data_IF_960677528352
#
_entry.id   IF_960677528352
#
_cell.length_a   1.000
_cell.length_b   1.000
_cell.length_c   1.000
_cell.angle_alpha   90.00
_cell.angle_beta   90.00
_cell.angle_gamma   90.00
#
_symmetry.space_group_name_H-M   'P 1'
#
loop_
_entity.id
_entity.type
_entity.pdbx_description
1 polymer ?
#
# COMPACT_ATOMS: atom_id res chain seq x y z
N UNK A 1 -3.80 -31.64 -12.38
CA UNK A 1 -3.72 -30.64 -13.96
C UNK A 1 -2.90 -29.74 -14.09
N UNK A 2 -1.94 -30.09 -14.92
CA UNK A 2 -0.57 -29.21 -15.12
C UNK A 2 -0.90 -28.05 -15.58
N UNK A 3 -0.64 -27.06 -15.42
CA UNK A 3 -0.84 -25.49 -15.33
C UNK A 3 0.60 -25.43 -16.58
N UNK A 4 0.33 -24.93 -18.10
CA UNK A 4 1.73 -24.54 -18.79
C UNK A 4 2.01 -23.09 -18.22
N UNK A 5 3.18 -23.35 -18.39
CA UNK A 5 4.20 -22.18 -17.91
C UNK A 5 4.40 -21.40 -19.30
N UNK A 6 4.17 -20.07 -19.30
CA UNK A 6 4.25 -19.61 -20.66
C UNK A 6 5.27 -19.52 -20.81
N UNK A 7 6.33 -19.37 -22.44
CA UNK A 7 7.21 -19.03 -22.45
C UNK A 7 7.09 -17.34 -22.02
N UNK A 8 8.13 -16.81 -21.73
CA UNK A 8 8.63 -15.32 -21.51
C UNK A 8 9.81 -15.42 -22.42
N UNK A 9 9.53 -14.56 -23.08
CA UNK A 9 10.12 -13.67 -24.14
C UNK A 9 11.02 -12.94 -23.43
N UNK A 10 12.31 -12.86 -23.66
CA UNK A 10 13.12 -12.23 -22.35
C UNK A 10 12.87 -10.64 -23.21
N UNK A 11 12.39 -10.08 -22.77
CA UNK A 11 12.61 -8.23 -23.19
C UNK A 11 14.03 -7.79 -23.31
N UNK A 12 14.39 -8.22 -24.79
CA UNK A 12 15.41 -7.29 -25.62
C UNK A 12 15.44 -5.82 -24.63
N UNK A 13 16.20 -5.51 -23.50
CA UNK A 13 16.24 -4.19 -23.14
C UNK A 13 15.99 -3.08 -23.87
N UNK A 14 15.59 -1.96 -23.50
CA UNK A 14 15.14 -1.01 -24.11
C UNK A 14 16.85 0.05 -24.77
N UNK A 15 17.69 -0.21 -24.21
CA UNK A 15 18.87 0.52 -24.67
C UNK A 15 19.08 0.13 -26.14
N UNK A 16 19.39 -1.77 -26.37
CA UNK A 16 19.74 -1.69 -27.81
C UNK A 16 19.15 -1.07 -29.04
N UNK A 17 17.47 -0.52 -28.66
CA UNK A 17 17.10 0.33 -29.51
C UNK A 17 17.70 1.75 -29.36
N UNK A 18 17.85 2.24 -28.21
CA UNK A 18 18.56 3.54 -28.33
C UNK A 18 19.98 3.71 -28.83
N UNK A 19 20.73 2.59 -29.05
CA UNK A 19 22.07 2.62 -29.44
C UNK A 19 21.81 2.29 -31.17
N UNK A 20 20.83 1.50 -31.36
CA UNK A 20 20.77 1.00 -32.97
C UNK A 20 20.10 2.32 -33.75
N UNK A 21 19.90 3.52 -33.51
CA UNK A 21 19.98 4.83 -33.90
C UNK A 21 20.22 5.76 -34.15
N UNK A 22 21.83 5.84 -33.88
CA UNK A 22 23.05 6.72 -34.04
C UNK A 22 23.47 6.83 -35.39
N UNK A 23 22.39 7.25 -35.97
CA UNK A 23 21.97 8.07 -36.91
C UNK A 23 22.63 9.56 -37.33
N UNK A 24 24.06 10.05 -37.84
CA UNK A 24 24.49 11.32 -37.48
C UNK A 24 23.00 12.29 -36.79
N UNK A 25 23.58 12.93 -35.50
CA UNK A 25 22.30 13.71 -35.37
C UNK A 25 22.17 14.85 -35.76
N UNK A 26 21.68 14.84 -36.81
CA UNK A 26 21.36 16.40 -37.32
C UNK A 26 21.31 17.82 -36.02
N UNK A 27 21.88 19.05 -36.45
CA UNK A 27 22.03 19.88 -35.50
C UNK A 27 20.49 20.17 -34.79
N UNK A 28 19.58 20.44 -35.98
CA UNK A 28 17.96 20.51 -36.41
C UNK A 28 17.73 19.62 -35.50
N UNK A 29 17.86 18.21 -35.61
CA UNK A 29 16.88 17.67 -34.58
C UNK A 29 17.36 17.03 -33.34
N UNK A 30 19.01 17.12 -33.49
CA UNK A 30 19.13 17.40 -31.85
C UNK A 30 18.64 19.19 -30.86
N UNK A 31 18.63 19.67 -31.53
CA UNK A 31 17.96 21.23 -31.28
C UNK A 31 16.46 20.76 -30.92
N UNK A 32 15.88 20.44 -31.80
CA UNK A 32 13.95 20.08 -31.49
C UNK A 32 13.78 18.87 -30.53
N UNK A 33 14.19 17.92 -30.79
CA UNK A 33 14.71 17.28 -29.40
C UNK A 33 14.73 17.33 -27.79
N UNK A 34 16.07 18.27 -27.73
CA UNK A 34 16.24 19.20 -26.45
C UNK A 34 15.33 19.61 -25.96
N UNK A 35 14.82 21.04 -27.06
CA UNK A 35 13.82 22.15 -27.14
C UNK A 35 12.76 21.35 -26.38
N UNK A 36 12.06 20.26 -26.71
CA UNK A 36 10.42 19.74 -26.68
C UNK A 36 10.73 19.12 -25.20
N UNK A 37 12.35 18.17 -24.96
CA UNK A 37 12.59 17.71 -23.58
C UNK A 37 13.15 18.38 -22.53
N UNK A 38 13.36 19.54 -22.80
CA UNK A 38 13.60 20.79 -21.40
C UNK A 38 12.27 21.57 -21.39
N UNK A 39 11.01 21.41 -22.32
CA UNK A 39 10.15 22.59 -22.24
C UNK A 39 8.84 21.74 -21.24
N UNK A 40 8.72 20.82 -21.68
CA UNK A 40 8.21 19.58 -20.84
C UNK A 40 8.17 19.75 -19.47
N UNK A 41 9.57 19.96 -19.19
CA UNK A 41 9.65 19.56 -17.85
C UNK A 41 9.55 21.35 -16.95
N UNK A 42 9.86 21.95 -17.54
CA UNK A 42 9.55 23.78 -17.28
C UNK A 42 8.07 23.54 -16.90
N UNK A 43 7.55 23.05 -18.27
CA UNK A 43 5.79 22.93 -17.62
C UNK A 43 4.92 22.76 -16.56
N UNK A 44 5.54 21.39 -16.40
CA UNK A 44 5.51 20.19 -15.23
C UNK A 44 6.22 21.00 -14.10
N UNK A 45 7.06 21.71 -13.46
CA UNK A 45 7.34 22.28 -12.92
C UNK A 45 6.53 23.68 -12.47
N UNK A 46 6.11 24.65 -13.62
CA UNK A 46 5.24 25.42 -13.39
C UNK A 46 3.60 24.96 -12.97
N UNK A 47 3.15 23.95 -13.17
CA UNK A 47 1.86 23.15 -12.52
C UNK A 47 2.07 23.03 -11.34
N UNK A 48 0.79 23.72 -10.44
CA UNK A 48 0.78 23.91 -9.19
C UNK A 48 0.06 22.78 -8.10
N UNK A 49 0.93 22.36 -7.81
CA UNK A 49 1.58 21.09 -6.49
C UNK A 49 0.49 21.69 -5.02
N UNK A 50 -0.72 22.80 -6.21
CA UNK A 50 -1.80 22.83 -5.01
C UNK A 50 -3.03 21.97 -5.29
N UNK A 51 -3.05 20.46 -5.53
CA UNK A 51 -3.27 19.37 -5.42
C UNK A 51 -3.11 18.69 -3.95
N UNK A 52 -1.63 18.89 -3.39
CA UNK A 52 -1.29 18.12 -2.16
C UNK A 52 -1.24 18.52 -1.00
N UNK A 53 -1.79 18.07 -0.70
CA UNK A 53 -2.51 18.70 0.93
C UNK A 53 -1.13 17.87 1.42
N UNK A 54 -0.58 18.83 2.98
CA UNK A 54 -0.41 17.79 3.79
C UNK A 54 -1.10 17.12 4.72
N UNK A 55 -1.35 16.07 4.47
CA UNK A 55 -1.86 15.03 5.58
C UNK A 55 -1.52 15.08 7.18
N UNK A 56 -1.96 15.30 7.58
CA UNK A 56 -1.97 15.64 9.39
C UNK A 56 -2.53 13.54 9.49
N UNK A 57 -1.53 12.73 10.09
CA UNK A 57 -1.42 11.57 10.89
C UNK A 57 -2.78 11.48 11.32
N UNK A 58 -3.76 10.96 11.39
CA UNK A 58 -5.13 10.55 12.14
C UNK A 58 -4.55 10.53 13.38
N UNK A 59 -4.64 11.31 14.57
CA UNK A 59 -4.49 10.55 15.90
C UNK A 59 -5.02 9.77 16.19
N UNK A 60 -3.44 8.83 16.97
CA UNK A 60 -3.72 7.52 17.45
C UNK A 60 -5.16 7.48 18.18
N UNK A 61 -5.99 7.10 18.21
CA UNK A 61 -7.32 7.07 19.18
C UNK A 61 -8.06 5.73 18.37
N UNK A 62 -9.21 5.77 19.20
CA UNK A 62 -10.08 4.99 19.07
C UNK A 62 -11.08 5.25 18.11
N UNK A 63 -11.40 4.75 16.66
CA UNK A 63 -12.14 5.64 16.03
C UNK A 63 -13.73 5.94 16.39
N UNK A 64 -14.11 5.18 17.27
CA UNK A 64 -15.06 5.39 18.09
C UNK A 64 -14.81 5.99 19.48
N UNK A 65 -15.71 7.49 19.54
CA UNK A 65 -15.97 7.60 20.80
C UNK A 65 -16.72 7.16 21.90
N UNK A 66 -15.92 6.90 22.93
CA UNK A 66 -16.12 6.26 24.16
C UNK A 66 -15.39 5.25 24.14
N UNK A 67 -14.72 4.35 23.40
CA UNK A 67 -14.30 3.47 23.06
C UNK A 67 -13.09 3.58 24.05
N UNK A 68 -12.46 2.33 24.99
CA UNK A 68 -11.42 1.70 25.54
C UNK A 68 -10.77 1.04 24.78
N UNK A 69 -9.98 1.55 24.46
CA UNK A 69 -8.33 0.48 23.86
C UNK A 69 -8.23 -0.48 24.73
N UNK A 70 -8.21 -1.83 23.95
CA UNK A 70 -7.18 -3.27 25.02
C UNK A 70 -6.69 -3.57 24.01
N UNK A 71 -5.44 -4.37 24.43
CA UNK A 71 -4.70 -5.21 23.62
C UNK A 71 -5.23 -6.62 23.94
N UNK A 72 -4.90 -7.77 22.72
CA UNK A 72 -5.60 -8.64 22.65
C UNK A 72 -4.24 -9.74 21.80
N UNK A 73 -4.25 -10.84 21.55
CA UNK A 73 -4.20 -11.91 20.51
C UNK A 73 -4.66 -12.52 19.58
N UNK A 74 -4.53 -12.04 18.16
CA UNK A 74 -5.24 -12.83 17.31
C UNK A 74 -5.17 -14.23 17.25
N UNK A 75 -6.32 -15.26 17.04
CA UNK A 75 -6.34 -16.63 17.92
C UNK A 75 -6.45 -17.30 16.64
N UNK A 76 -6.77 -16.68 15.00
CA UNK A 76 -6.45 -17.03 13.94
C UNK A 76 -5.95 -18.33 13.30
N UNK A 77 -4.92 -18.15 13.58
CA UNK A 77 -3.29 -18.95 13.30
C UNK A 77 -2.45 -19.00 14.40
N UNK A 78 -1.83 -19.66 14.64
CA UNK A 78 -0.69 -20.29 15.36
C UNK A 78 0.83 -18.74 15.18
N UNK A 79 0.54 -17.69 14.93
CA UNK A 79 1.33 -16.36 15.17
C UNK A 79 1.12 -15.96 15.72
N UNK A 80 -0.24 -16.09 16.31
CA UNK A 80 -0.32 -15.17 17.35
C UNK A 80 -0.24 -13.85 17.59
N UNK A 81 -0.32 -13.02 16.33
CA UNK A 81 -0.11 -11.41 16.10
C UNK A 81 -0.88 -10.27 17.23
N UNK A 82 -0.63 -9.61 17.46
CA UNK A 82 -1.10 -8.54 18.38
C UNK A 82 -2.42 -7.90 17.87
N UNK A 83 -3.50 -7.58 18.71
CA UNK A 83 -4.46 -6.95 18.42
C UNK A 83 -4.91 -5.87 19.12
N UNK A 84 -4.46 -4.85 18.31
CA UNK A 84 -5.76 -3.23 19.43
C UNK A 84 -7.07 -3.10 19.19
N UNK A 85 -7.65 -3.54 20.13
CA UNK A 85 -8.95 -4.05 20.11
C UNK A 85 -10.03 -2.59 20.53
N UNK A 86 -10.74 -1.88 20.09
CA UNK A 86 -11.97 -1.16 20.75
C UNK A 86 -12.68 -1.42 21.47
N UNK A 87 -12.63 -1.54 22.38
CA UNK A 87 -13.93 -2.10 23.36
C UNK A 87 -14.71 -0.93 23.57
N UNK A 88 -16.45 -0.96 23.35
CA UNK A 88 -16.88 0.28 24.06
C UNK A 88 -18.65 -0.88 24.52
N UNK A 89 -18.92 -0.56 25.69
CA UNK A 89 -19.85 -1.32 26.60
C UNK A 89 -19.40 -2.27 26.93
N UNK A 90 -18.25 -3.15 26.82
CA UNK A 90 -17.74 -4.76 27.05
C UNK A 90 -18.20 -4.88 25.48
N UNK A 91 -18.77 -4.50 24.38
CA UNK A 91 -18.57 -5.46 23.36
C UNK A 91 -17.36 -5.09 22.12
N UNK A 92 -16.93 -5.86 21.61
CA UNK A 92 -15.38 -5.24 20.84
C UNK A 92 -16.09 -5.26 19.07
N UNK A 93 -15.95 -4.00 19.27
CA UNK A 93 -16.62 -2.70 18.23
C UNK A 93 -15.73 -3.10 16.58
N UNK A 94 -14.08 -2.52 17.56
CA UNK A 94 -13.35 -2.36 16.24
C UNK A 94 -12.26 -2.96 16.76
N UNK A 95 -10.96 -3.02 15.32
CA UNK A 95 -9.96 -3.34 16.02
C UNK A 95 -8.75 -3.09 14.69
N UNK A 96 -7.87 -2.72 15.48
CA UNK A 96 -6.26 -2.50 14.14
C UNK A 96 -5.21 -3.31 15.07
N UNK A 97 -4.12 -3.33 14.21
CA UNK A 97 -2.72 -3.75 14.27
C UNK A 97 -2.26 -3.03 15.49
N UNK A 98 -1.34 -3.64 15.99
CA UNK A 98 -0.74 -3.04 16.96
C UNK A 98 0.65 -2.66 16.70
N UNK A 99 1.35 -1.65 16.27
CA UNK A 99 2.23 -0.51 16.03
C UNK A 99 3.47 -1.54 16.96
N UNK A 100 3.85 -1.57 18.04
CA UNK A 100 4.30 -2.20 19.49
C UNK A 100 4.44 -3.91 19.20
N UNK A 101 3.71 -4.20 18.71
CA UNK A 101 4.08 -5.94 18.37
C UNK A 101 5.22 -5.99 17.69
N UNK A 102 6.05 -6.79 18.33
CA UNK A 102 7.42 -7.56 17.31
C UNK A 102 7.29 -8.70 16.19
N UNK A 103 5.35 -8.96 16.50
CA UNK A 103 5.05 -9.98 15.31
C UNK A 103 4.40 -9.31 14.16
N UNK A 104 3.56 -8.29 13.86
CA UNK A 104 2.83 -7.89 13.50
C UNK A 104 3.23 -6.24 13.02
N UNK A 105 3.82 -5.54 13.73
CA UNK A 105 4.76 -4.02 13.32
C UNK A 105 3.65 -3.86 12.97
N UNK A 106 2.07 -3.04 13.42
CA UNK A 106 1.37 -2.30 12.71
C UNK A 106 0.46 -3.27 11.45
N UNK A 107 0.89 -4.23 11.06
CA UNK A 107 0.12 -4.68 9.84
C UNK A 107 -0.77 -6.03 10.41
N UNK A 108 -1.79 -6.26 9.07
CA UNK A 108 -2.75 -7.23 9.45
C UNK A 108 -3.14 -8.11 7.93
N UNK A 109 -2.83 -9.98 8.28
CA UNK A 109 -2.96 -9.76 7.59
C UNK A 109 -4.85 -10.35 6.87
N UNK A 110 -5.60 -10.95 5.94
CA UNK A 110 -6.79 -10.73 5.89
C UNK A 110 -7.54 -11.42 6.91
N UNK A 111 -6.83 -12.68 7.43
CA UNK A 111 -7.26 -13.74 8.49
C UNK A 111 -7.29 -12.86 10.11
N UNK A 112 -6.20 -12.05 10.28
CA UNK A 112 -6.52 -11.44 11.32
C UNK A 112 -7.14 -10.51 11.29
N UNK A 113 -7.63 -9.36 10.19
CA UNK A 113 -8.30 -8.05 10.08
C UNK A 113 -9.84 -8.58 10.50
N UNK A 114 -10.24 -10.10 10.12
CA UNK A 114 -11.53 -10.88 10.28
C UNK A 114 -11.79 -11.27 11.94
N UNK A 115 -10.72 -11.66 12.86
CA UNK A 115 -10.76 -12.34 13.74
C UNK A 115 -12.41 -11.84 14.86
N UNK A 116 -12.65 -10.53 14.78
CA UNK A 116 -13.37 -10.36 15.29
C UNK A 116 -14.54 -10.97 15.24
N UNK A 117 -14.55 -11.41 14.21
CA UNK A 117 -16.65 -11.95 13.54
C UNK A 117 -15.86 -13.85 14.17
N UNK A 118 -15.32 -14.33 14.51
CA UNK A 118 -15.08 -15.27 15.20
C UNK A 118 -15.93 -15.01 16.26
N UNK A 119 -16.12 -14.21 17.13
CA UNK A 119 -16.90 -14.12 18.16
C UNK A 119 -18.10 -13.34 17.80
N UNK A 120 -18.00 -12.98 17.16
CA UNK A 120 -19.90 -11.93 16.91
C UNK A 120 -20.56 -12.74 16.21
N UNK A 121 -20.24 -14.00 14.97
CA UNK A 121 -20.53 -14.48 14.13
C UNK A 121 -22.00 -15.25 14.43
N UNK A 122 -23.06 -14.77 13.14
CA UNK A 122 -24.43 -15.20 13.44
C UNK A 122 -24.42 -16.69 13.60
N UNK A 123 -23.67 -17.63 13.38
CA UNK A 123 -23.45 -19.13 13.09
C UNK A 123 -22.35 -19.59 14.32
N UNK A 124 -21.89 -18.86 15.19
CA UNK A 124 -21.15 -19.45 16.45
C UNK A 124 -21.97 -19.87 17.18
N UNK A 125 -21.72 -21.09 17.59
CA UNK A 125 -21.82 -21.94 18.83
C UNK A 125 -22.26 -21.30 20.18
N UNK A 126 -23.61 -21.51 20.74
CA UNK A 126 -24.26 -21.08 21.61
C UNK A 126 -23.94 -21.73 22.81
#
# INVERSE_FOLDING_TARGET
>A
MLVKKSDRQARRGSLASLAANSTALDRRAFLRRSGIGAGSLAVLGTMPLASVRQAEAAAAGPLSAGAIVRKSICTHCSVGCTVTAEVANGVWIGQEPSWDSPINRGSHCAKGASVRELVSGERRLK
#
